data_IF_242482494898
#
_entry.id   IF_242482494898
#
_cell.length_a   1.000
_cell.length_b   1.000
_cell.length_c   1.000
_cell.angle_alpha   90.00
_cell.angle_beta   90.00
_cell.angle_gamma   90.00
#
_symmetry.space_group_name_H-M   'P 1'
#
loop_
_entity.id
_entity.type
_entity.pdbx_description
1 polymer ?
#
# COMPACT_ATOMS: atom_id res chain seq x y z
N UNK A 1 -22.65 -16.61 -8.41
CA UNK A 1 -21.49 -17.55 -8.26
C UNK A 1 -20.24 -17.19 -7.77
N UNK A 2 -20.04 -16.73 -6.67
CA UNK A 2 -18.89 -15.79 -5.83
C UNK A 2 -18.13 -15.89 -6.96
N UNK A 3 -17.51 -14.56 -7.20
CA UNK A 3 -16.03 -14.04 -7.15
C UNK A 3 -15.42 -14.17 -5.99
N UNK A 4 -14.06 -15.23 -6.19
CA UNK A 4 -13.42 -15.86 -5.08
C UNK A 4 -12.40 -15.04 -4.59
N UNK A 5 -11.93 -14.63 -4.08
CA UNK A 5 -10.77 -13.46 -3.53
C UNK A 5 -9.65 -14.60 -4.17
N UNK A 6 -9.33 -13.90 -4.98
CA UNK A 6 -8.04 -14.93 -6.14
C UNK A 6 -6.84 -14.47 -5.03
N UNK A 7 -6.83 -13.39 -4.21
CA UNK A 7 -5.67 -12.78 -3.47
C UNK A 7 -4.98 -13.49 -2.30
N UNK A 8 -6.66 -13.68 -1.60
CA UNK A 8 -6.58 -14.82 -0.75
C UNK A 8 -6.21 -16.33 -1.22
N UNK A 9 -6.46 -16.76 -1.73
CA UNK A 9 -6.26 -18.48 -2.55
C UNK A 9 -4.75 -18.53 -2.67
N UNK A 10 -4.28 -16.87 -3.24
CA UNK A 10 -2.62 -16.88 -3.87
C UNK A 10 -1.75 -16.72 -2.44
N UNK A 11 -2.62 -16.27 -1.22
CA UNK A 11 -1.29 -16.35 -0.19
C UNK A 11 -1.15 -18.10 0.56
N UNK A 12 -2.26 -18.51 0.37
CA UNK A 12 -2.80 -19.86 1.09
C UNK A 12 -1.75 -20.76 0.33
N UNK A 13 -1.16 -20.36 -0.67
CA UNK A 13 -0.60 -21.52 -1.41
C UNK A 13 0.76 -21.31 -1.02
N UNK A 14 1.31 -20.07 -0.36
CA UNK A 14 2.62 -19.65 -0.09
C UNK A 14 2.73 -19.75 1.79
N UNK A 15 1.33 -19.89 2.23
CA UNK A 15 1.68 -19.75 3.72
C UNK A 15 1.15 -20.87 4.45
N UNK A 16 1.75 -21.43 5.38
CA UNK A 16 1.05 -23.23 6.08
C UNK A 16 -0.36 -22.38 6.69
N UNK A 17 -0.16 -21.15 7.68
CA UNK A 17 -1.61 -20.64 7.88
C UNK A 17 -1.56 -19.27 8.01
N UNK A 18 -2.39 -18.46 7.54
CA UNK A 18 -2.50 -17.18 7.62
C UNK A 18 -2.99 -16.36 8.37
N UNK A 19 -3.38 -16.76 9.54
CA UNK A 19 -3.72 -16.62 10.91
C UNK A 19 -2.76 -16.51 11.71
N UNK A 20 -1.68 -17.08 11.65
CA UNK A 20 -0.36 -17.31 12.52
C UNK A 20 0.40 -16.31 11.87
N UNK A 21 0.94 -15.00 12.89
CA UNK A 21 1.87 -14.14 13.09
C UNK A 21 3.30 -14.61 12.41
N UNK A 22 3.58 -15.90 12.59
CA UNK A 22 5.17 -15.48 12.46
C UNK A 22 5.22 -16.46 10.86
N UNK A 23 4.28 -17.76 10.56
CA UNK A 23 3.78 -18.01 9.12
C UNK A 23 3.75 -16.47 8.12
N UNK A 24 3.37 -15.40 8.74
CA UNK A 24 2.88 -14.85 7.65
C UNK A 24 3.93 -13.68 7.66
N UNK A 25 4.68 -13.41 8.81
CA UNK A 25 6.15 -12.54 8.77
C UNK A 25 7.23 -13.51 8.43
N UNK A 26 7.41 -14.16 7.81
CA UNK A 26 8.65 -15.53 7.23
C UNK A 26 9.33 -16.08 8.17
N UNK A 27 8.85 -16.02 9.50
CA UNK A 27 9.73 -17.19 10.83
C UNK A 27 8.99 -18.35 10.59
N UNK A 28 8.24 -18.51 10.12
CA UNK A 28 7.87 -20.28 9.89
C UNK A 28 8.58 -20.85 9.14
N UNK A 29 9.50 -21.97 9.97
CA UNK A 29 10.26 -23.17 9.34
C UNK A 29 9.78 -23.52 7.97
N UNK A 30 8.69 -24.04 8.40
CA UNK A 30 8.20 -25.02 7.03
C UNK A 30 8.04 -24.22 5.68
N UNK A 31 7.68 -23.07 5.83
CA UNK A 31 7.29 -21.66 4.21
C UNK A 31 7.94 -20.26 4.70
N UNK A 32 8.88 -20.42 5.65
CA UNK A 32 10.20 -19.31 5.09
C UNK A 32 10.76 -18.85 3.95
N UNK A 33 11.25 -20.06 3.01
CA UNK A 33 11.56 -19.88 1.82
C UNK A 33 10.50 -20.15 0.97
N UNK A 34 10.03 -19.45 -0.15
CA UNK A 34 8.82 -19.66 -1.09
C UNK A 34 9.91 -20.19 -2.08
N UNK A 35 9.35 -21.50 -2.35
CA UNK A 35 9.91 -22.46 -3.52
C UNK A 35 8.85 -21.81 -4.70
N UNK A 36 8.97 -21.50 -5.83
CA UNK A 36 8.32 -21.35 -7.06
C UNK A 36 8.44 -22.90 -8.00
N UNK A 37 7.85 -23.55 -7.82
CA UNK A 37 8.04 -24.57 -9.13
C UNK A 37 7.84 -24.57 -10.40
N UNK A 38 8.94 -24.46 -10.84
CA UNK A 38 8.79 -24.03 -12.63
C UNK A 38 8.47 -25.68 -13.32
N UNK A 39 7.67 -26.02 -14.17
CA UNK A 39 8.13 -27.08 -15.35
C UNK A 39 9.15 -27.09 -16.50
N UNK A 40 10.17 -27.52 -15.62
CA UNK A 40 11.78 -27.88 -15.78
C UNK A 40 11.35 -28.26 -17.32
N UNK A 41 11.87 -27.55 -18.53
CA UNK A 41 12.28 -27.45 -19.40
C UNK A 41 13.18 -26.19 -20.61
N UNK A 42 13.66 -25.00 -19.44
CA UNK A 42 13.65 -23.73 -19.95
C UNK A 42 15.21 -24.00 -18.93
N UNK A 43 16.10 -23.28 -19.82
CA UNK A 43 17.49 -22.62 -18.85
C UNK A 43 17.33 -21.62 -17.96
N UNK A 44 17.55 -21.70 -16.83
CA UNK A 44 17.12 -20.73 -15.53
C UNK A 44 18.19 -19.47 -16.06
N UNK A 45 18.74 -19.19 -17.27
CA UNK A 45 19.58 -18.16 -17.65
C UNK A 45 18.48 -17.36 -18.52
N UNK A 46 17.85 -18.28 -19.21
CA UNK A 46 16.75 -17.53 -19.85
C UNK A 46 16.60 -15.87 -20.03
N UNK A 47 16.34 -14.85 -20.72
CA UNK A 47 16.03 -13.53 -20.42
C UNK A 47 14.80 -13.34 -20.69
N UNK A 48 14.39 -12.53 -19.51
CA UNK A 48 12.52 -12.30 -19.22
C UNK A 48 12.45 -11.03 -19.06
N UNK A 49 11.30 -10.50 -19.50
CA UNK A 49 10.81 -9.12 -19.71
C UNK A 49 9.36 -9.13 -18.43
N UNK A 50 9.48 -8.44 -17.48
CA UNK A 50 8.05 -8.11 -16.34
C UNK A 50 8.24 -6.64 -16.50
N UNK A 51 7.43 -5.63 -15.68
CA UNK A 51 6.63 -4.84 -15.20
C UNK A 51 7.20 -4.46 -14.02
N UNK A 52 7.55 -3.54 -13.51
CA UNK A 52 8.15 -3.45 -11.53
C UNK A 52 7.67 -1.98 -11.47
N UNK A 53 7.44 -1.96 -10.34
CA UNK A 53 7.22 -0.14 -9.88
C UNK A 53 8.74 -0.07 -9.12
N UNK A 54 9.35 0.55 -9.41
CA UNK A 54 10.65 1.19 -9.14
C UNK A 54 10.62 2.41 -8.53
N UNK A 55 10.97 3.28 -7.64
CA UNK A 55 11.51 4.15 -6.55
C UNK A 55 12.95 4.95 -7.48
N UNK A 56 12.91 6.33 -8.62
CA UNK A 56 14.23 6.34 -8.99
C UNK A 56 14.51 7.63 -8.22
N UNK A 57 15.79 8.24 -7.99
CA UNK A 57 16.10 9.89 -8.04
C UNK A 57 16.42 10.21 -8.98
N UNK A 58 15.77 11.60 -9.60
CA UNK A 58 16.49 12.32 -10.94
C UNK A 58 16.69 13.67 -10.09
N UNK A 59 17.86 13.89 -10.72
CA UNK A 59 18.06 15.82 -10.64
C UNK A 59 17.28 16.53 -11.59
N UNK A 60 16.38 17.23 -11.16
CA UNK A 60 15.76 18.19 -11.94
C UNK A 60 15.96 19.69 -11.76
N UNK A 61 16.28 20.34 -13.06
CA UNK A 61 16.62 21.68 -12.65
C UNK A 61 15.22 22.52 -12.92
N UNK A 62 14.71 22.76 -12.02
CA UNK A 62 13.34 23.83 -11.31
C UNK A 62 13.94 24.87 -10.94
N UNK A 63 13.15 26.12 -11.99
CA UNK A 63 13.64 27.63 -11.55
C UNK A 63 15.48 27.94 -11.37
N UNK A 64 16.53 26.79 -12.12
CA UNK A 64 17.74 27.29 -11.99
C UNK A 64 18.45 26.55 -10.53
N UNK A 65 17.63 25.61 -9.82
CA UNK A 65 18.14 25.42 -8.75
C UNK A 65 18.02 23.58 -9.34
N UNK A 66 19.05 23.18 -8.90
CA UNK A 66 19.15 21.47 -9.42
C UNK A 66 18.32 20.80 -7.89
N UNK A 67 17.05 20.25 -8.34
CA UNK A 67 16.22 19.55 -7.09
C UNK A 67 16.77 18.16 -7.44
N UNK A 68 17.40 17.30 -6.03
CA UNK A 68 16.90 16.03 -6.57
C UNK A 68 14.94 15.31 -6.37
N UNK A 69 14.79 15.02 -7.43
CA UNK A 69 13.51 14.56 -6.98
C UNK A 69 13.50 13.05 -6.89
N UNK A 70 12.36 12.40 -6.13
CA UNK A 70 11.95 10.58 -5.89
C UNK A 70 10.78 10.80 -6.49
N UNK A 71 10.79 9.83 -7.77
CA UNK A 71 10.22 9.55 -9.01
C UNK A 71 10.17 7.70 -8.40
N UNK A 72 8.38 7.48 -8.86
CA UNK A 72 8.00 6.01 -8.35
C UNK A 72 7.66 5.61 -9.88
N UNK A 73 8.36 5.22 -10.69
CA UNK A 73 7.72 4.54 -12.49
C UNK A 73 7.30 3.31 -12.29
N UNK A 74 6.63 2.83 -13.11
CA UNK A 74 6.86 1.51 -13.87
C UNK A 74 7.29 1.43 -14.98
N UNK A 75 8.55 0.65 -14.52
CA UNK A 75 9.43 0.30 -15.76
C UNK A 75 9.20 -1.18 -16.29
N UNK A 76 9.79 -1.54 -17.68
CA UNK A 76 9.77 -2.88 -18.01
C UNK A 76 11.79 -3.23 -17.66
N UNK A 77 11.87 -4.33 -16.71
CA UNK A 77 12.97 -4.91 -16.60
C UNK A 77 13.07 -5.98 -17.38
N UNK A 78 13.63 -6.03 -18.01
CA UNK A 78 14.65 -7.19 -18.41
C UNK A 78 16.21 -7.71 -17.55
N UNK A 79 15.46 -9.17 -17.54
CA UNK A 79 17.26 -9.59 -17.01
C UNK A 79 16.57 -11.48 -16.89
N UNK A 80 17.43 -11.96 -16.21
CA UNK A 80 17.36 -13.91 -15.76
C UNK A 80 15.78 -13.98 -15.69
N UNK A 81 14.99 -15.08 -15.42
CA UNK A 81 14.09 -15.60 -14.69
C UNK A 81 14.14 -15.68 -13.05
N UNK A 82 16.00 -16.41 -13.07
CA UNK A 82 16.37 -15.93 -11.56
C UNK A 82 15.96 -14.75 -11.27
N UNK A 83 16.27 -14.06 -11.64
CA UNK A 83 16.17 -12.46 -11.34
C UNK A 83 14.58 -11.94 -10.87
N UNK A 84 13.91 -12.52 -11.81
CA UNK A 84 12.10 -12.48 -11.36
C UNK A 84 11.90 -12.90 -10.49
N UNK A 85 12.16 -14.22 -10.11
CA UNK A 85 11.94 -14.92 -9.07
C UNK A 85 11.97 -14.36 -7.63
N UNK A 86 13.30 -14.47 -7.54
CA UNK A 86 13.92 -13.35 -6.43
C UNK A 86 12.97 -12.38 -6.28
N UNK A 87 12.39 -11.87 -6.95
CA UNK A 87 11.68 -10.70 -7.01
C UNK A 87 10.23 -10.61 -6.23
N UNK A 88 9.63 -11.74 -7.29
CA UNK A 88 8.55 -12.38 -6.75
C UNK A 88 8.65 -12.91 -5.07
N UNK A 89 9.49 -13.36 -4.66
CA UNK A 89 9.59 -14.25 -3.45
C UNK A 89 9.50 -12.85 -2.31
N UNK A 90 10.39 -11.74 -2.51
CA UNK A 90 10.98 -10.51 -1.52
C UNK A 90 9.29 -9.80 -2.13
N UNK A 91 8.38 -9.63 -3.18
CA UNK A 91 7.00 -8.99 -3.03
C UNK A 91 5.81 -9.79 -2.54
N UNK A 92 6.37 -11.30 -2.06
CA UNK A 92 5.25 -11.81 -2.00
C UNK A 92 5.71 -12.32 -0.29
N UNK A 93 6.51 -12.12 0.13
CA UNK A 93 6.93 -11.95 1.66
C UNK A 93 6.16 -10.78 2.30
N UNK A 94 6.68 -9.66 1.43
CA UNK A 94 5.92 -8.08 2.04
C UNK A 94 4.44 -7.86 1.50
N UNK A 95 3.45 -9.32 0.99
CA UNK A 95 2.30 -9.04 0.82
C UNK A 95 2.17 -9.84 1.81
N UNK A 96 2.66 -11.24 2.17
CA UNK A 96 1.99 -12.20 3.40
C UNK A 96 1.80 -10.95 4.78
N UNK A 97 3.34 -9.98 4.86
CA UNK A 97 2.96 -9.53 6.59
C UNK A 97 1.63 -8.25 5.84
N UNK A 98 1.45 -7.71 4.90
CA UNK A 98 0.36 -6.76 5.04
C UNK A 98 -1.09 -7.45 4.54
N UNK A 99 -1.44 -8.02 4.11
CA UNK A 99 -2.63 -9.33 4.49
C UNK A 99 -2.87 -9.50 5.78
N UNK A 100 -2.01 -9.91 6.14
CA UNK A 100 -2.31 -10.57 8.15
C UNK A 100 -2.26 -9.00 8.65
N UNK A 101 -1.18 -8.54 8.55
CA UNK A 101 -1.18 -7.25 9.08
C UNK A 101 -2.93 -6.05 9.08
N UNK A 102 -3.71 -6.43 7.53
CA UNK A 102 -4.91 -5.68 7.42
C UNK A 102 -6.11 -6.96 7.89
N UNK A 103 -5.84 -7.95 8.16
CA UNK A 103 -6.65 -8.70 8.50
C UNK A 103 -6.85 -8.40 10.36
N UNK A 104 -5.66 -8.55 10.66
CA UNK A 104 -5.16 -8.56 12.09
C UNK A 104 -6.36 -6.77 12.68
N UNK A 105 -5.48 -6.21 12.19
CA UNK A 105 -5.98 -4.45 12.45
C UNK A 105 -7.44 -5.03 12.35
N UNK A 106 -8.17 -5.12 11.07
CA UNK A 106 -9.85 -5.01 11.11
C UNK A 106 -9.94 -5.74 12.50
N UNK A 107 -9.65 -6.93 12.74
CA UNK A 107 -10.42 -7.75 13.92
C UNK A 107 -10.14 -7.12 14.68
N UNK A 108 -8.99 -6.47 15.41
CA UNK A 108 -9.01 -5.55 16.65
C UNK A 108 -9.87 -4.49 16.57
N UNK A 109 -10.16 -3.52 15.68
CA UNK A 109 -10.85 -2.68 15.19
C UNK A 109 -12.32 -2.74 14.93
N UNK A 110 -13.12 -3.94 14.49
CA UNK A 110 -14.44 -4.74 14.91
C UNK A 110 -14.36 -5.13 16.52
N UNK A 111 -13.48 -5.84 17.36
CA UNK A 111 -13.78 -5.84 18.53
C UNK A 111 -13.70 -4.55 19.52
N UNK A 112 -13.09 -3.89 18.93
CA UNK A 112 -12.90 -2.57 19.68
C UNK A 112 -14.72 -2.25 19.58
N UNK A 113 -14.92 -1.62 18.01
CA UNK A 113 -16.18 -1.26 18.04
C UNK A 113 -17.36 -1.56 18.72
N UNK A 114 -17.31 -3.25 18.55
CA UNK A 114 -18.20 -4.07 19.22
C UNK A 114 -18.81 -3.87 20.97
N UNK A 115 -17.57 -3.55 21.27
CA UNK A 115 -17.58 -3.65 22.63
C UNK A 115 -17.07 -2.43 23.56
N UNK A 116 -17.68 -1.30 22.70
CA UNK A 116 -17.23 -0.18 23.62
C UNK A 116 -18.08 0.25 24.49
N UNK A 117 -17.40 0.58 25.83
CA UNK A 117 -18.09 0.92 26.76
C UNK A 117 -18.82 2.12 26.59
N UNK A 118 -19.70 2.91 27.54
CA UNK A 118 -20.80 4.15 27.49
C UNK A 118 -19.67 5.22 27.56
N UNK A 119 -18.69 5.17 28.44
CA UNK A 119 -17.42 6.52 28.19
C UNK A 119 -16.23 6.46 27.95
N UNK A 120 -16.31 5.54 26.86
CA UNK A 120 -15.20 5.16 25.74
C UNK A 120 -15.79 5.80 24.21
N UNK A 121 -14.93 6.51 23.43
CA UNK A 121 -15.31 6.41 22.13
C UNK A 121 -13.94 5.99 21.50
N UNK A 122 -14.48 5.77 19.90
CA UNK A 122 -13.50 5.28 18.87
C UNK A 122 -14.03 6.33 17.95
N UNK A 123 -12.69 7.21 17.75
CA UNK A 123 -12.40 7.89 16.55
C UNK A 123 -11.50 7.21 15.20
N UNK A 124 -12.10 7.05 13.95
CA UNK A 124 -11.68 6.48 13.03
C UNK A 124 -11.37 7.58 11.99
N UNK A 125 -10.51 8.17 11.85
CA UNK A 125 -9.95 9.48 10.78
C UNK A 125 -9.03 8.62 9.74
N UNK A 126 -9.56 8.66 8.34
CA UNK A 126 -9.07 8.35 7.32
C UNK A 126 -7.98 9.80 6.80
N UNK A 127 -6.71 10.05 6.10
CA UNK A 127 -6.14 11.01 5.41
C UNK A 127 -7.14 10.80 4.26
N UNK A 128 -7.62 11.58 3.94
CA UNK A 128 -8.18 12.15 1.95
C UNK A 128 -7.41 12.92 1.56
N UNK A 129 -6.91 12.66 0.58
CA UNK A 129 -6.42 13.44 -0.58
C UNK A 129 -5.87 14.61 -0.86
N UNK A 130 -4.86 14.92 -0.46
CA UNK A 130 -4.34 16.61 -0.65
C UNK A 130 -4.89 17.40 -1.55
N UNK A 131 -5.96 17.85 -1.13
CA UNK A 131 -6.49 19.01 -3.18
C UNK A 131 -5.74 20.50 -3.26
N UNK A 132 -5.22 20.29 -4.42
CA UNK A 132 -4.74 21.54 -4.82
C UNK A 132 -5.61 22.27 -5.05
N UNK A 133 -5.97 23.51 -4.34
CA UNK A 133 -6.40 24.59 -5.08
C UNK A 133 -6.74 25.07 -6.48
N UNK A 134 -6.51 24.68 -7.14
CA UNK A 134 -5.97 25.26 -8.64
C UNK A 134 -6.93 26.18 -9.29
N UNK A 135 -7.73 25.93 -9.02
CA UNK A 135 -9.50 26.80 -9.53
C UNK A 135 -10.03 27.88 -8.92
N UNK A 136 -9.46 28.37 -7.62
CA UNK A 136 -10.23 29.63 -6.75
C UNK A 136 -10.19 30.32 -7.17
N UNK A 137 -9.10 30.84 -8.46
CA UNK A 137 -8.93 32.74 -8.62
C UNK A 137 -8.38 32.37 -9.75
N UNK A 138 -8.75 33.49 -10.61
CA UNK A 138 -8.41 33.99 -12.14
C UNK A 138 -7.58 33.50 -12.69
N UNK A 139 -7.58 33.33 -14.25
CA UNK A 139 -6.58 32.56 -15.22
C UNK A 139 -5.31 33.33 -15.16
N UNK A 140 -4.99 34.58 -14.83
CA UNK A 140 -3.91 35.05 -14.44
C UNK A 140 -2.85 35.38 -13.25
N UNK A 141 -3.44 34.91 -11.92
CA UNK A 141 -3.00 34.79 -10.90
C UNK A 141 -2.12 33.57 -11.11
N UNK A 142 -2.45 32.57 -11.80
CA UNK A 142 -1.36 31.51 -11.79
C UNK A 142 0.08 31.19 -12.11
N UNK A 143 0.29 32.63 -12.98
CA UNK A 143 1.68 32.95 -13.62
C UNK A 143 2.79 33.52 -12.29
N UNK A 144 2.55 33.85 -11.17
CA UNK A 144 3.76 34.10 -10.54
C UNK A 144 3.48 33.76 -8.97
N UNK A 145 2.86 32.74 -8.15
CA UNK A 145 2.49 32.99 -7.07
C UNK A 145 3.35 31.24 -6.55
N UNK A 146 4.33 31.39 -6.03
CA UNK A 146 5.41 30.00 -5.84
C UNK A 146 4.81 29.39 -4.42
N UNK A 147 3.57 30.02 -4.00
CA UNK A 147 3.07 29.07 -2.48
C UNK A 147 2.34 29.01 -2.79
N UNK A 148 1.14 27.68 -3.23
CA UNK A 148 0.10 26.93 -3.44
C UNK A 148 -0.61 26.55 -2.21
N UNK A 149 -1.64 26.81 -1.96
CA UNK A 149 -1.83 26.49 -0.80
C UNK A 149 -2.33 25.40 -0.88
N UNK A 150 -2.28 24.07 -0.36
CA UNK A 150 -3.08 22.89 -0.32
C UNK A 150 -3.51 22.86 0.84
N UNK A 151 -4.84 21.91 0.43
CA UNK A 151 -5.57 21.95 1.76
C UNK A 151 -5.93 20.10 1.78
N UNK A 152 -5.66 19.73 2.77
CA UNK A 152 -5.94 18.35 3.56
C UNK A 152 -7.38 18.14 3.89
N UNK A 153 -8.19 17.20 3.56
CA UNK A 153 -9.63 16.57 4.13
C UNK A 153 -9.14 15.79 5.37
N UNK A 154 -9.39 15.96 6.33
CA UNK A 154 -9.79 15.02 7.00
C UNK A 154 -11.28 14.44 7.21
N UNK A 155 -11.01 13.36 6.39
CA UNK A 155 -12.76 12.24 7.14
C UNK A 155 -12.48 11.68 7.86
N UNK A 156 -13.58 11.84 8.64
CA UNK A 156 -13.41 10.71 9.79
C UNK A 156 -15.39 10.30 10.62
N UNK A 157 -15.08 9.33 11.21
CA UNK A 157 -16.43 8.68 12.29
C UNK A 157 -16.03 8.38 13.60
N UNK A 158 -17.27 8.99 14.39
CA UNK A 158 -16.88 8.91 15.68
C UNK A 158 -18.18 7.74 16.06
N UNK A 159 -17.46 7.16 17.00
CA UNK A 159 -18.16 6.05 17.80
C UNK A 159 -18.18 5.76 19.31
N UNK A 160 -19.69 5.83 19.95
CA UNK A 160 -19.65 5.66 20.79
C UNK A 160 -20.59 4.53 21.24
N UNK A 161 -21.02 3.79 22.33
CA UNK A 161 -21.74 2.77 22.57
C UNK A 161 -23.05 2.86 22.27
N UNK A 162 -23.90 4.07 21.84
CA UNK A 162 -25.03 4.04 21.48
C UNK A 162 -25.30 4.71 19.90
N UNK A 163 -24.11 5.18 19.44
CA UNK A 163 -24.35 6.02 18.09
C UNK A 163 -22.90 6.36 17.14
N UNK A 164 -23.52 6.62 16.11
CA UNK A 164 -22.12 7.04 15.36
C UNK A 164 -22.26 8.22 14.66
N UNK A 165 -20.83 9.08 14.25
CA UNK A 165 -21.07 10.49 13.70
C UNK A 165 -20.12 10.59 12.99
N UNK A 166 -20.09 11.08 11.49
CA UNK A 166 -19.14 11.77 10.64
C UNK A 166 -18.97 12.77 10.78
N UNK A 167 -17.70 12.87 10.20
CA UNK A 167 -17.20 14.67 10.46
C UNK A 167 -16.13 14.74 9.11
N UNK A 168 -16.09 15.91 9.00
CA UNK A 168 -14.88 16.62 7.87
C UNK A 168 -14.20 17.91 8.30
N UNK A 169 -12.77 17.47 8.42
CA UNK A 169 -12.37 18.55 8.81
C UNK A 169 -11.30 19.33 7.75
N UNK A 170 -10.97 20.19 7.66
CA UNK A 170 -10.16 21.05 6.60
C UNK A 170 -8.65 21.26 7.38
N UNK A 171 -7.70 20.83 6.86
CA UNK A 171 -6.46 21.92 7.24
C UNK A 171 -6.21 22.37 6.44
N UNK A 172 -5.57 23.89 6.24
CA UNK A 172 -4.83 24.82 5.80
C UNK A 172 -3.21 24.44 6.18
#
# INVERSE_FOLDING_TARGET
MSSRNLLSDLIKTFSCDIKDLDCMYGKCEKCKEINIITNDQGDNNEETSWLQWKTKKEKRNIKGDEKEITLTVKETVTDSIHVLMDAFSTEMQRFKIHAFNIANQMKHYRNIKENLKPNEALVHVDFAENFQCKLANEIQSMHFWASKKQLTLHTGVFYTALSSQTFLRSVR
#
